data_IF_331226588493
#
_entry.id   IF_331226588493
#
_cell.length_a   1.000
_cell.length_b   1.000
_cell.length_c   1.000
_cell.angle_alpha   90.00
_cell.angle_beta   90.00
_cell.angle_gamma   90.00
#
_symmetry.space_group_name_H-M   'P 1'
#
loop_
_entity.id
_entity.type
_entity.pdbx_description
1 polymer ?
#
# COMPACT_ATOMS: atom_id res chain seq x y z
N UNK A 1 55.84 -29.01 29.25
CA UNK A 1 55.76 -27.24 30.04
C UNK A 1 56.34 -26.39 28.48
N UNK A 2 55.32 -25.77 28.24
CA UNK A 2 54.67 -24.35 29.12
C UNK A 2 53.06 -24.14 29.05
N UNK A 3 52.85 -23.67 29.54
CA UNK A 3 51.54 -22.84 29.61
C UNK A 3 50.99 -21.49 30.31
N UNK A 4 50.10 -20.43 30.03
CA UNK A 4 49.46 -20.11 28.99
C UNK A 4 49.44 -19.73 28.20
N UNK A 5 49.31 -17.65 28.46
CA UNK A 5 48.25 -17.22 28.67
C UNK A 5 46.77 -16.91 27.73
N UNK A 6 45.88 -16.75 28.11
CA UNK A 6 44.08 -15.38 28.36
C UNK A 6 44.14 -14.27 26.74
N UNK A 7 43.74 -14.41 26.21
CA UNK A 7 42.82 -13.34 26.15
C UNK A 7 43.15 -11.91 25.94
N UNK A 8 42.81 -11.23 24.67
CA UNK A 8 41.80 -10.29 24.29
C UNK A 8 40.70 -10.37 23.74
N UNK A 9 39.31 -9.58 23.81
CA UNK A 9 38.86 -8.11 23.90
C UNK A 9 38.57 -7.90 23.23
N UNK A 10 36.66 -7.65 22.54
CA UNK A 10 36.02 -6.88 21.23
C UNK A 10 36.66 -5.63 21.47
N UNK A 11 37.08 -5.04 20.05
CA UNK A 11 36.59 -4.07 19.46
C UNK A 11 36.46 -4.43 17.73
N UNK A 12 34.87 -3.70 17.57
CA UNK A 12 34.88 -3.49 16.26
C UNK A 12 34.38 -1.76 15.91
N UNK A 13 35.05 -1.15 16.31
CA UNK A 13 35.43 -0.21 15.56
C UNK A 13 36.30 -0.38 14.44
N UNK A 14 35.92 -0.09 12.76
CA UNK A 14 36.08 -0.24 12.22
C UNK A 14 35.54 0.81 10.65
N UNK A 15 35.48 1.66 11.12
CA UNK A 15 34.98 2.84 10.27
C UNK A 15 36.24 2.72 8.97
N UNK A 16 35.80 2.20 8.17
CA UNK A 16 36.27 2.25 6.63
C UNK A 16 36.08 3.75 5.69
N UNK A 17 37.06 4.31 6.01
CA UNK A 17 36.86 5.82 4.99
C UNK A 17 36.91 4.80 3.63
N UNK A 18 35.54 4.86 2.81
CA UNK A 18 35.08 4.51 1.58
C UNK A 18 35.77 5.33 0.33
N UNK A 19 36.45 5.09 -0.60
CA UNK A 19 37.49 5.84 -1.88
C UNK A 19 36.27 6.51 -2.56
N UNK A 20 35.67 7.67 -2.45
CA UNK A 20 34.91 8.18 -3.64
C UNK A 20 35.24 8.26 -5.00
N UNK A 21 36.09 7.74 -5.08
CA UNK A 21 36.39 7.24 -6.50
C UNK A 21 35.97 6.20 -7.31
N UNK A 22 35.22 4.94 -6.07
CA UNK A 22 34.64 3.94 -6.57
C UNK A 22 33.65 4.07 -6.49
N UNK A 23 32.49 4.34 -6.26
CA UNK A 23 31.56 4.77 -6.01
C UNK A 23 30.41 4.10 -6.95
N UNK A 24 30.70 4.67 -8.30
CA UNK A 24 29.79 3.96 -9.80
C UNK A 24 29.65 2.97 -9.54
N UNK A 25 30.78 2.38 -9.84
CA UNK A 25 30.77 0.37 -9.79
C UNK A 25 30.46 -0.58 -8.65
N UNK A 26 30.42 0.33 -7.34
CA UNK A 26 30.46 -0.17 -6.31
C UNK A 26 28.46 -0.39 -5.73
N UNK A 27 28.01 0.94 -5.81
CA UNK A 27 26.31 1.16 -5.81
C UNK A 27 25.85 0.24 -6.74
N UNK A 28 26.31 0.03 -8.24
CA UNK A 28 25.58 -0.80 -8.93
C UNK A 28 25.76 -2.23 -8.96
N UNK A 29 26.82 -2.83 -7.92
CA UNK A 29 26.95 -4.12 -7.62
C UNK A 29 26.19 -3.99 -6.08
N UNK A 30 25.94 -2.78 -5.45
CA UNK A 30 24.78 -3.16 -4.47
C UNK A 30 23.69 -3.33 -4.64
N UNK A 31 22.98 -2.95 -5.92
CA UNK A 31 21.34 -3.26 -6.48
C UNK A 31 21.56 -4.51 -7.09
N UNK A 32 22.36 -5.02 -7.73
CA UNK A 32 22.03 -6.64 -8.05
C UNK A 32 22.05 -7.75 -7.24
N UNK A 33 22.37 -7.38 -5.77
CA UNK A 33 22.72 -8.44 -4.78
C UNK A 33 21.24 -8.23 -3.81
N UNK A 34 20.26 -9.41 -4.13
CA UNK A 34 19.32 -9.71 -2.76
C UNK A 34 19.59 -9.36 -1.69
N UNK A 35 20.43 -10.28 -1.47
CA UNK A 35 20.56 -10.49 0.13
C UNK A 35 21.44 -9.20 1.09
N UNK A 36 21.33 -7.92 0.43
CA UNK A 36 21.99 -6.58 1.08
C UNK A 36 20.84 -6.17 2.41
N UNK A 37 19.22 -6.13 1.70
CA UNK A 37 18.76 -5.78 2.36
C UNK A 37 18.47 -6.19 3.82
N UNK A 38 19.15 -6.89 4.19
CA UNK A 38 19.47 -7.72 5.33
C UNK A 38 20.24 -6.98 6.77
N UNK A 39 20.23 -5.85 6.89
CA UNK A 39 21.30 -5.09 7.30
C UNK A 39 21.13 -3.74 7.76
N UNK A 40 20.20 -2.90 7.14
CA UNK A 40 19.80 -1.69 7.25
C UNK A 40 18.84 -1.45 8.38
N UNK A 41 18.92 -0.87 10.02
CA UNK A 41 18.17 -0.91 10.91
C UNK A 41 16.71 -0.34 11.26
N UNK A 42 16.24 0.61 10.49
CA UNK A 42 15.09 0.76 10.22
C UNK A 42 14.39 0.87 8.60
N UNK A 43 13.35 1.08 8.45
CA UNK A 43 12.80 0.70 7.37
C UNK A 43 12.28 2.38 6.37
N UNK A 44 12.80 3.27 7.06
CA UNK A 44 13.52 4.52 6.91
C UNK A 44 14.66 4.71 6.20
N UNK A 45 15.79 3.54 6.60
CA UNK A 45 16.52 3.69 5.79
C UNK A 45 17.07 2.88 4.52
N UNK A 46 16.09 1.33 4.60
CA UNK A 46 16.03 0.62 3.38
C UNK A 46 15.18 1.72 2.67
N UNK A 47 14.01 2.70 3.15
CA UNK A 47 13.69 3.24 2.15
C UNK A 47 14.38 4.30 1.25
N UNK A 48 15.46 4.70 1.92
CA UNK A 48 16.44 5.49 1.52
C UNK A 48 17.26 5.48 0.60
N UNK A 49 17.80 4.26 0.87
CA UNK A 49 18.60 3.69 0.53
C UNK A 49 18.32 2.92 -1.33
N UNK A 50 16.63 2.59 -1.19
CA UNK A 50 16.38 2.20 -2.27
C UNK A 50 15.68 3.10 -3.25
N UNK A 51 15.49 4.52 -2.31
CA UNK A 51 15.35 5.82 -3.23
C UNK A 51 16.82 6.11 -3.85
N UNK A 52 17.95 5.91 -2.79
CA UNK A 52 19.29 6.38 -4.12
C UNK A 52 19.53 5.24 -5.38
N UNK A 53 19.12 3.70 -5.07
CA UNK A 53 19.09 2.83 -5.94
C UNK A 53 18.51 3.28 -7.24
N UNK A 54 17.15 3.54 -7.41
CA UNK A 54 16.04 4.04 -8.04
C UNK A 54 16.75 4.82 -8.75
N UNK A 55 16.81 5.92 -7.92
CA UNK A 55 17.79 7.31 -9.03
C UNK A 55 19.22 6.89 -9.51
N UNK A 56 19.65 5.97 -9.13
CA UNK A 56 20.73 5.71 -10.06
C UNK A 56 20.78 4.56 -11.30
N UNK A 57 19.54 4.11 -11.46
CA UNK A 57 19.05 3.16 -12.63
C UNK A 57 17.69 4.04 -13.35
N UNK A 58 17.11 5.13 -13.23
CA UNK A 58 16.49 5.81 -13.87
C UNK A 58 15.36 5.43 -14.14
N UNK A 59 14.86 4.47 -12.49
CA UNK A 59 13.71 3.52 -12.27
C UNK A 59 12.48 5.21 -11.64
N UNK A 60 11.26 5.41 -12.40
CA UNK A 60 10.41 6.18 -11.79
C UNK A 60 10.29 5.77 -10.61
N UNK A 61 10.26 7.09 -9.88
CA UNK A 61 10.06 7.23 -8.21
C UNK A 61 8.36 6.36 -7.45
N UNK A 62 7.87 6.46 -8.40
CA UNK A 62 6.39 5.94 -8.32
C UNK A 62 6.50 4.24 -7.91
N UNK A 63 7.26 3.82 -8.54
CA UNK A 63 7.57 2.04 -8.60
C UNK A 63 7.92 2.06 -6.53
N UNK A 64 8.46 2.71 -6.05
CA UNK A 64 9.43 2.55 -4.65
C UNK A 64 7.75 2.36 -3.32
N UNK A 65 6.79 3.43 -3.68
CA UNK A 65 5.85 3.28 -3.01
C UNK A 65 4.57 1.88 -3.04
N UNK A 66 4.74 1.16 -3.99
CA UNK A 66 4.24 0.11 -4.63
C UNK A 66 4.69 -1.45 -4.11
N UNK A 67 6.23 -1.02 -4.01
CA UNK A 67 7.45 -2.53 -3.31
C UNK A 67 6.75 -2.45 -1.80
N UNK A 68 6.05 -1.15 -1.26
CA UNK A 68 5.94 -1.31 -0.01
C UNK A 68 4.25 -1.74 0.55
N UNK A 69 3.68 -1.87 -0.64
CA UNK A 69 2.18 -2.03 -0.61
C UNK A 69 0.79 -1.06 -1.12
N UNK A 70 1.49 0.39 -1.62
CA UNK A 70 0.94 1.37 -2.16
C UNK A 70 0.39 0.96 -3.11
N UNK A 71 -0.87 1.98 -3.80
CA UNK A 71 -0.64 1.80 -5.14
C UNK A 71 -1.27 3.32 -5.96
N UNK A 72 -0.94 3.24 -6.62
CA UNK A 72 -2.07 4.98 -7.48
C UNK A 72 -2.65 4.46 -8.86
N UNK A 73 -2.35 3.11 -9.23
CA UNK A 73 -3.07 2.44 -9.93
C UNK A 73 -3.28 2.92 -11.49
N UNK A 74 -2.82 3.99 -11.91
CA UNK A 74 -2.06 4.05 -12.88
C UNK A 74 -1.12 2.74 -13.40
N UNK A 75 -0.70 1.81 -13.08
CA UNK A 75 -0.12 0.59 -13.74
C UNK A 75 -1.23 -0.47 -13.06
N UNK A 76 -1.26 -1.78 -13.88
CA UNK A 76 -2.00 -1.97 -13.34
C UNK A 76 -2.21 -2.77 -11.68
N UNK A 77 -3.09 -2.71 -11.46
CA UNK A 77 -3.13 -3.12 -9.98
C UNK A 77 -2.03 -4.42 -9.26
N UNK A 78 -2.36 -5.37 -9.76
CA UNK A 78 -1.49 -6.41 -9.60
C UNK A 78 0.29 -6.35 -9.66
N UNK A 79 0.48 -5.04 -10.32
CA UNK A 79 1.91 -4.91 -9.89
C UNK A 79 2.58 -4.26 -8.68
N UNK A 80 1.09 -3.82 -7.91
CA UNK A 80 1.15 -3.21 -6.63
C UNK A 80 0.93 -4.57 -6.15
N UNK A 81 1.01 -6.02 -6.40
CA UNK A 81 0.88 -6.93 -5.46
C UNK A 81 -0.84 -6.83 -4.92
N UNK A 82 -1.73 -6.33 -5.41
CA UNK A 82 -3.08 -6.57 -4.89
C UNK A 82 -3.99 -7.52 -5.75
N UNK A 83 -4.87 -8.37 -5.10
CA UNK A 83 -5.39 -9.25 -5.68
C UNK A 83 -7.07 -8.67 -5.81
N UNK A 84 -7.89 -9.45 -5.93
CA UNK A 84 -9.72 -9.37 -5.93
C UNK A 84 -9.67 -10.79 -5.05
N UNK A 85 -11.19 -10.73 -4.72
CA UNK A 85 -11.88 -12.80 -4.34
C UNK A 85 -12.30 -12.86 -5.09
N UNK A 86 -12.14 -14.23 -5.22
CA UNK A 86 -12.75 -15.69 -6.32
C UNK A 86 -14.53 -16.00 -5.01
N UNK A 87 -14.48 -15.50 -4.29
CA UNK A 87 -15.62 -15.97 -3.16
C UNK A 87 -16.60 -15.31 -2.57
N UNK A 88 -16.80 -13.76 -3.32
CA UNK A 88 -17.79 -12.33 -3.36
C UNK A 88 -18.90 -12.47 -4.15
N UNK A 89 -19.31 -11.26 -4.75
CA UNK A 89 -20.41 -11.61 -5.75
C UNK A 89 -19.92 -10.89 -7.11
N UNK A 90 -18.85 -9.68 -7.16
CA UNK A 90 -18.21 -9.61 -8.15
C UNK A 90 -16.95 -8.67 -8.11
N UNK A 91 -16.39 -8.08 -9.14
CA UNK A 91 -15.07 -7.25 -8.76
C UNK A 91 -14.96 -5.94 -8.90
N UNK A 92 -13.94 -5.19 -8.23
CA UNK A 92 -13.75 -3.83 -8.58
C UNK A 92 -13.12 -3.60 -10.32
N UNK A 93 -13.22 -2.84 -10.44
CA UNK A 93 -12.98 -2.57 -12.24
C UNK A 93 -11.52 -1.14 -11.82
N UNK A 94 -10.59 -1.72 -12.75
CA UNK A 94 -9.52 -0.19 -12.54
C UNK A 94 -9.84 0.70 -13.74
N UNK A 95 -9.98 1.75 -13.46
CA UNK A 95 -9.88 2.77 -14.44
C UNK A 95 -9.29 4.06 -14.41
N UNK A 96 -9.26 4.30 -15.58
CA UNK A 96 -7.83 5.47 -15.92
C UNK A 96 -8.54 6.61 -17.19
N UNK A 97 -9.32 7.61 -16.65
CA UNK A 97 -10.12 9.18 -17.16
C UNK A 97 -9.20 8.85 -17.93
N UNK A 98 -7.80 9.52 -18.02
CA UNK A 98 -6.90 9.84 -18.87
C UNK A 98 -6.88 9.43 -20.07
N UNK A 99 -6.68 7.86 -20.22
CA UNK A 99 -6.55 7.16 -21.32
C UNK A 99 -7.89 6.89 -22.18
N UNK A 100 -8.97 6.45 -21.21
CA UNK A 100 -10.48 6.55 -21.73
C UNK A 100 -11.33 7.49 -20.76
N UNK A 101 -11.10 8.82 -21.72
CA UNK A 101 -12.33 10.15 -21.07
C UNK A 101 -13.56 9.52 -21.21
N UNK A 102 -14.55 10.12 -19.78
CA UNK A 102 -15.67 9.67 -19.71
C UNK A 102 -16.68 11.11 -20.11
N UNK A 103 -18.36 10.78 -19.81
CA UNK A 103 -18.73 12.05 -19.88
C UNK A 103 -19.68 11.70 -19.09
N UNK A 104 -19.76 10.60 -18.04
CA UNK A 104 -20.82 10.85 -17.16
C UNK A 104 -20.10 11.95 -15.73
N UNK A 105 -20.90 13.12 -15.19
CA UNK A 105 -20.61 13.47 -14.64
C UNK A 105 -20.20 13.47 -13.02
N UNK A 106 -20.67 12.10 -12.79
CA UNK A 106 -20.40 11.70 -11.02
C UNK A 106 -19.23 10.46 -11.41
N UNK A 107 -18.48 10.52 -12.50
CA UNK A 107 -17.57 9.68 -12.63
C UNK A 107 -15.93 10.36 -11.73
N UNK A 108 -15.24 9.99 -10.73
CA UNK A 108 -14.13 10.59 -10.85
C UNK A 108 -13.73 11.24 -11.79
N UNK A 109 -12.56 12.04 -11.62
CA UNK A 109 -10.63 11.84 -12.88
C UNK A 109 -10.10 11.52 -11.92
N UNK A 110 -9.08 10.57 -12.69
CA UNK A 110 -8.08 9.85 -12.31
C UNK A 110 -7.39 8.65 -13.06
N UNK A 111 -6.61 7.93 -12.04
CA UNK A 111 -6.18 6.64 -12.37
C UNK A 111 -6.75 5.81 -11.11
N UNK A 112 -7.81 4.91 -10.98
CA UNK A 112 -8.14 4.44 -9.44
C UNK A 112 -9.01 2.59 -9.54
N UNK A 113 -9.10 2.70 -8.29
CA UNK A 113 -10.19 1.59 -8.59
C UNK A 113 -11.42 1.83 -8.17
N UNK A 114 -12.57 1.12 -9.04
CA UNK A 114 -13.99 1.63 -9.25
C UNK A 114 -15.17 0.65 -8.85
N UNK A 115 -16.18 0.62 -8.14
CA UNK A 115 -17.30 -0.12 -8.00
C UNK A 115 -18.24 0.63 -8.64
N UNK A 116 -18.76 0.37 -9.50
CA UNK A 116 -20.10 0.75 -10.08
C UNK A 116 -21.39 -0.09 -9.49
N UNK A 117 -22.27 0.66 -8.87
CA UNK A 117 -23.30 -0.03 -8.24
C UNK A 117 -24.65 -0.38 -8.87
N UNK A 118 -24.30 0.49 -10.02
CA UNK A 118 -25.87 0.24 -11.02
C UNK A 118 -26.62 -1.34 -11.77
N UNK A 119 -27.66 -1.62 -11.13
CA UNK A 119 -28.33 -3.02 -11.06
C UNK A 119 -27.56 -3.87 -9.74
N UNK A 120 -26.65 -3.55 -9.41
CA UNK A 120 -26.22 -4.03 -7.63
C UNK A 120 -27.06 -3.99 -6.47
N UNK A 121 -27.57 -4.92 -5.99
CA UNK A 121 -28.61 -4.83 -4.82
C UNK A 121 -28.13 -5.68 -3.81
N UNK A 122 -27.14 -4.98 -2.92
CA UNK A 122 -26.95 -6.41 -1.83
C UNK A 122 -25.74 -6.68 -2.07
N UNK A 123 -24.86 -6.95 -3.24
CA UNK A 123 -23.75 -7.27 -3.65
C UNK A 123 -22.29 -6.84 -3.04
N UNK A 124 -21.36 -7.64 -3.04
CA UNK A 124 -20.13 -7.41 -2.28
C UNK A 124 -18.79 -7.47 -3.49
N UNK A 125 -18.22 -6.44 -3.18
CA UNK A 125 -16.94 -6.44 -4.05
C UNK A 125 -15.77 -5.92 -2.82
N UNK A 126 -14.70 -7.09 -2.88
CA UNK A 126 -13.43 -6.76 -2.18
C UNK A 126 -11.58 -7.16 -2.97
N UNK A 127 -11.45 -5.60 -2.98
CA UNK A 127 -10.02 -5.64 -2.52
C UNK A 127 -9.37 -5.42 -2.27
N UNK A 128 -7.97 -6.56 -2.12
CA UNK A 128 -7.00 -6.64 -1.10
C UNK A 128 -5.81 -6.40 -2.00
N UNK A 129 -5.64 -5.76 -0.34
CA UNK A 129 -3.83 -5.17 -0.41
C UNK A 129 -2.91 -6.77 -0.13
N UNK A 130 -1.68 -6.30 -0.59
CA UNK A 130 -0.66 -7.43 -0.42
C UNK A 130 -0.51 -7.81 1.03
N UNK A 131 0.26 -8.69 1.75
CA UNK A 131 -0.04 -9.02 2.96
C UNK A 131 1.52 -8.10 3.66
N UNK A 132 1.27 -7.10 4.50
CA UNK A 132 1.81 -6.01 4.85
C UNK A 132 2.83 -6.50 6.45
N UNK A 133 4.46 -6.29 6.38
CA UNK A 133 4.44 -7.22 7.25
C UNK A 133 5.99 -5.86 7.81
N UNK A 134 5.29 -5.20 8.54
CA UNK A 134 5.82 -4.40 10.11
C UNK A 134 6.36 -4.28 10.76
N UNK A 135 8.09 -3.81 11.06
CA UNK A 135 8.58 -3.83 11.79
C UNK A 135 8.38 -2.35 13.24
N UNK A 136 8.04 -1.52 12.30
CA UNK A 136 8.45 0.01 12.57
C UNK A 136 6.79 0.34 13.25
N UNK A 137 6.28 1.52 13.44
CA UNK A 137 5.53 2.00 13.46
C UNK A 137 5.08 2.96 12.15
N UNK A 138 3.86 2.54 11.70
CA UNK A 138 3.42 2.70 10.19
C UNK A 138 2.21 3.43 9.92
N UNK A 139 2.00 4.16 9.00
CA UNK A 139 0.32 4.64 8.49
C UNK A 139 0.11 3.88 7.44
N UNK A 140 -0.97 3.56 6.62
CA UNK A 140 -1.68 3.19 5.54
C UNK A 140 -2.71 4.58 5.69
N UNK A 141 -2.56 5.20 4.66
CA UNK A 141 -3.09 6.47 3.98
C UNK A 141 -4.13 5.86 2.65
N UNK A 142 -5.01 6.37 2.20
CA UNK A 142 -5.67 5.99 0.70
C UNK A 142 -7.08 7.53 0.91
N UNK A 143 -7.22 7.57 -0.31
CA UNK A 143 -8.16 8.37 -1.13
C UNK A 143 -8.95 7.88 -1.45
N UNK A 144 -11.03 7.93 -1.04
CA UNK A 144 -11.68 7.56 -1.11
C UNK A 144 -12.71 8.25 -1.56
N UNK A 145 -13.70 7.69 -2.65
CA UNK A 145 -14.67 9.19 -2.94
C UNK A 145 -15.90 8.26 -3.37
N UNK A 146 -17.17 8.99 -2.90
CA UNK A 146 -18.61 8.15 -3.35
C UNK A 146 -19.58 9.38 -4.09
N UNK A 147 -19.84 9.11 -4.78
CA UNK A 147 -21.11 9.80 -5.84
C UNK A 147 -22.30 9.21 -6.10
N UNK A 148 -23.39 9.62 -6.14
CA UNK A 148 -24.55 9.02 -7.08
C UNK A 148 -25.43 10.10 -7.28
N UNK A 149 -26.09 9.67 -8.90
CA UNK A 149 -27.30 10.31 -9.69
C UNK A 149 -28.59 10.95 -8.54
N UNK A 150 -28.71 10.49 -7.56
CA UNK A 150 -29.74 10.58 -7.12
C UNK A 150 -29.75 11.30 -5.84
N UNK A 151 -28.49 11.45 -5.03
CA UNK A 151 -28.22 12.30 -3.83
C UNK A 151 -27.95 11.11 -2.89
N UNK A 152 -28.67 9.69 -3.33
CA UNK A 152 -28.62 8.92 -1.67
C UNK A 152 -27.40 7.63 -1.77
N UNK A 153 -26.84 7.81 -0.78
CA UNK A 153 -25.52 6.58 -0.59
C UNK A 153 -25.93 5.56 -1.34
N UNK A 154 -25.00 4.98 -2.46
CA UNK A 154 -24.70 4.13 -3.55
C UNK A 154 -24.34 2.87 -3.22
N UNK A 155 -23.55 2.57 -1.52
CA UNK A 155 -23.43 1.78 -1.05
C UNK A 155 -22.49 2.08 0.46
N UNK A 156 -22.57 0.91 1.04
CA UNK A 156 -21.04 1.20 1.90
C UNK A 156 -19.98 0.68 1.81
N UNK A 157 -19.19 1.37 2.01
CA UNK A 157 -17.83 1.23 1.72
C UNK A 157 -17.02 0.81 3.21
N UNK A 158 -16.72 -0.80 3.13
CA UNK A 158 -16.06 -0.90 4.68
C UNK A 158 -14.34 -1.15 4.37
N UNK A 159 -13.50 -1.48 5.32
CA UNK A 159 -12.21 -1.42 5.37
C UNK A 159 -11.96 -2.66 6.85
N UNK A 160 -11.12 -3.90 6.56
CA UNK A 160 -11.08 -4.59 7.47
C UNK A 160 -9.43 -4.74 7.69
N UNK A 161 -8.66 -5.49 8.66
CA UNK A 161 -7.39 -5.78 8.95
C UNK A 161 -7.44 -7.59 8.75
N UNK A 162 -7.17 -7.83 8.36
CA UNK A 162 -7.13 -9.27 8.79
C UNK A 162 -5.39 -10.21 9.05
N UNK A 163 -5.20 -10.36 10.45
CA UNK A 163 -4.48 -10.87 11.19
C UNK A 163 -3.99 -12.55 10.87
N UNK A 164 -2.88 -12.37 9.84
CA UNK A 164 -2.39 -13.77 10.00
C UNK A 164 -3.24 -14.67 9.45
N UNK A 165 -3.81 -14.14 8.67
CA UNK A 165 -4.44 -15.34 7.17
C UNK A 165 -6.18 -15.70 8.09
N UNK A 166 -6.43 -15.06 9.19
CA UNK A 166 -7.43 -15.68 10.34
C UNK A 166 -8.93 -14.86 9.49
N UNK A 167 -9.82 -14.61 10.31
CA UNK A 167 -11.59 -14.69 10.09
C UNK A 167 -11.38 -12.91 9.67
N UNK A 168 -12.17 -12.94 8.92
CA UNK A 168 -12.43 -10.56 8.58
C UNK A 168 -12.70 -10.04 9.47
N UNK A 169 -13.01 -10.68 10.74
CA UNK A 169 -13.86 -9.68 11.73
C UNK A 169 -15.03 -8.66 11.15
N UNK A 170 -14.62 -7.26 12.55
CA UNK A 170 -15.61 -6.20 12.17
C UNK A 170 -14.89 -5.33 11.22
N UNK A 171 -15.42 -4.28 10.42
CA UNK A 171 -14.72 -3.48 9.87
C UNK A 171 -14.02 -2.12 10.93
N UNK A 172 -12.95 -2.35 10.85
CA UNK A 172 -12.07 -1.23 11.37
C UNK A 172 -12.32 0.61 10.95
N UNK A 173 -12.82 0.10 9.70
CA UNK A 173 -13.07 2.16 9.36
C UNK A 173 -14.36 1.64 8.24
N UNK A 174 -15.47 2.28 8.08
CA UNK A 174 -16.31 2.49 7.27
C UNK A 174 -17.12 3.87 6.49
N UNK A 175 -17.72 3.73 5.75
CA UNK A 175 -18.34 5.07 5.33
C UNK A 175 -20.02 4.64 4.38
N UNK A 176 -20.66 5.21 5.42
CA UNK A 176 -22.39 4.81 5.06
C UNK A 176 -22.72 6.24 4.57
N UNK A 177 -21.93 7.67 4.49
CA UNK A 177 -22.87 8.93 4.48
C UNK A 177 -23.02 9.26 3.55
N UNK A 178 -23.71 10.43 3.08
CA UNK A 178 -24.34 10.77 2.02
C UNK A 178 -23.00 11.34 0.88
N UNK A 179 -23.53 10.87 -0.56
CA UNK A 179 -22.65 11.19 -1.85
C UNK A 179 -22.09 12.41 -1.95
N UNK A 180 -21.24 12.61 -1.52
CA UNK A 180 -20.45 14.36 -1.46
C UNK A 180 -19.75 14.47 -2.59
N UNK A 181 -19.45 13.38 -3.68
CA UNK A 181 -18.67 13.43 -4.87
C UNK A 181 -17.29 14.44 -4.87
N UNK A 182 -16.43 13.70 -3.97
CA UNK A 182 -15.41 14.66 -3.85
C UNK A 182 -14.25 13.54 -3.18
N UNK A 183 -13.14 13.73 -3.56
CA UNK A 183 -11.87 12.73 -2.90
C UNK A 183 -12.04 13.01 -1.56
N UNK A 184 -11.57 11.99 -0.29
CA UNK A 184 -11.67 12.43 0.84
C UNK A 184 -10.39 10.99 1.23
N UNK A 185 -9.35 12.12 2.39
CA UNK A 185 -8.19 11.03 2.46
C UNK A 185 -8.62 10.65 4.02
N UNK A 186 -8.21 8.96 4.47
CA UNK A 186 -8.62 8.36 5.27
C UNK A 186 -6.64 8.07 6.03
N UNK A 187 -6.64 7.79 6.96
CA UNK A 187 -5.48 7.03 7.78
C UNK A 187 -5.81 6.20 8.61
N UNK A 188 -4.87 5.07 8.28
CA UNK A 188 -5.21 3.73 9.14
C UNK A 188 -4.45 3.29 10.15
N UNK A 189 -4.36 3.81 11.62
CA UNK A 189 -2.99 2.88 12.30
C UNK A 189 -3.00 1.87 12.46
N UNK A 190 -2.88 0.82 12.09
CA UNK A 190 -2.43 -0.58 11.93
C UNK A 190 -1.67 -0.99 13.26
N UNK A 191 -1.98 -1.32 14.19
CA UNK A 191 -0.94 -2.00 15.56
C UNK A 191 -0.43 -3.35 15.39
N UNK A 192 -0.31 -3.85 13.85
CA UNK A 192 0.13 -5.57 14.02
C UNK A 192 1.65 -5.31 13.43
N UNK A 193 2.36 -6.25 14.06
CA UNK A 193 3.64 -6.12 13.77
C UNK A 193 4.82 -7.51 13.80
N UNK A 194 5.46 -7.38 12.88
CA UNK A 194 6.33 -8.87 12.87
C UNK A 194 6.34 -9.85 14.23
N UNK A 195 6.55 -10.99 14.65
CA UNK A 195 6.10 -11.53 13.26
C UNK A 195 4.96 -12.22 12.79
N UNK A 196 3.90 -11.45 13.31
CA UNK A 196 2.34 -11.46 12.06
C UNK A 196 2.75 -10.77 10.98
N UNK A 197 1.67 -10.55 10.23
CA UNK A 197 1.41 -10.34 9.12
C UNK A 197 0.04 -9.80 9.31
N UNK A 198 -0.29 -8.95 8.39
CA UNK A 198 -1.60 -8.46 8.02
C UNK A 198 -2.12 -8.41 6.96
N UNK A 199 -3.14 -7.98 6.30
CA UNK A 199 -4.01 -7.56 4.72
C UNK A 199 -5.21 -7.09 4.91
N UNK A 200 -4.70 -5.78 4.39
CA UNK A 200 -6.13 -5.05 4.72
C UNK A 200 -7.09 -5.29 3.11
N UNK A 201 -8.54 -5.32 3.62
CA UNK A 201 -9.61 -5.54 2.50
C UNK A 201 -10.32 -4.41 2.40
N UNK A 202 -10.79 -3.98 0.97
CA UNK A 202 -11.54 -2.61 0.72
C UNK A 202 -12.97 -3.88 0.46
N UNK A 203 -14.02 -3.72 1.01
CA UNK A 203 -15.01 -3.98 0.40
C UNK A 203 -16.26 -3.04 0.52
N UNK A 204 -16.92 -3.01 -0.68
CA UNK A 204 -17.93 -2.20 -1.21
C UNK A 204 -19.07 -3.41 -0.80
N UNK A 205 -20.10 -2.84 -0.28
CA UNK A 205 -21.88 -3.77 0.21
C UNK A 205 -22.80 -2.61 -0.50
N UNK A 206 -23.28 -2.99 -1.85
CA UNK A 206 -24.06 -2.32 -2.65
C UNK A 206 -25.18 -1.98 -2.57
N UNK A 207 -26.29 -0.71 -2.02
CA UNK A 207 -27.70 -0.30 -1.70
C UNK A 207 -28.79 -0.23 -3.22
N UNK A 208 -29.52 -0.28 -3.37
CA UNK A 208 -30.69 0.24 -4.21
C UNK A 208 -30.22 1.54 -5.06
N UNK A 209 -29.60 1.73 -4.34
CA UNK A 209 -29.33 3.77 -5.58
C UNK A 209 -27.89 3.58 -6.37
N UNK A 210 -28.13 4.26 -7.33
CA UNK A 210 -27.14 4.06 -8.10
C UNK A 210 -26.23 4.77 -8.09
N UNK A 211 -24.61 4.75 -8.32
CA UNK A 211 -23.60 5.87 -8.44
C UNK A 211 -22.19 4.93 -8.35
N UNK A 212 -21.48 5.12 -8.02
CA UNK A 212 -19.84 5.05 -7.83
C UNK A 212 -19.16 5.46 -6.02
N UNK A 213 -18.64 3.86 -6.23
CA UNK A 213 -17.50 4.10 -5.15
C UNK A 213 -16.09 3.99 -5.41
N UNK A 214 -14.89 5.10 -5.60
CA UNK A 214 -13.39 4.91 -5.77
C UNK A 214 -12.54 4.71 -5.01
N UNK A 215 -11.43 3.51 -4.66
CA UNK A 215 -10.34 4.52 -4.34
C UNK A 215 -9.20 4.59 -5.01
N UNK A 216 -8.07 5.44 -4.51
CA UNK A 216 -6.83 5.90 -5.05
C UNK A 216 -5.94 6.38 -3.83
N UNK A 217 -5.17 6.19 -5.18
CA UNK A 217 -3.48 6.68 -4.41
C UNK A 217 -3.28 5.99 -2.80
N UNK A 218 -3.20 4.66 -2.80
CA UNK A 218 -2.86 4.37 -1.61
C UNK A 218 -1.45 3.96 -1.21
N UNK A 219 -1.02 4.00 0.83
CA UNK A 219 0.13 4.53 0.26
C UNK A 219 0.71 3.76 1.80
N UNK A 220 1.91 2.93 2.05
CA UNK A 220 2.04 2.96 3.37
C UNK A 220 3.60 3.06 3.66
N UNK A 221 3.04 4.21 5.10
CA UNK A 221 4.21 5.48 5.50
C UNK A 221 5.01 4.77 6.48
N UNK A 222 6.23 5.13 6.70
CA UNK A 222 6.98 4.74 7.56
C UNK A 222 6.73 5.73 8.60
N UNK A 223 5.84 5.99 8.91
CA UNK A 223 5.70 6.78 10.37
C UNK A 223 4.01 7.06 10.75
N UNK A 224 4.19 7.25 12.06
CA UNK A 224 2.69 7.35 13.01
C UNK A 224 1.74 8.04 12.21
N UNK A 225 0.58 7.74 11.86
CA UNK A 225 -0.88 8.84 11.86
C UNK A 225 -0.79 9.70 12.37
N UNK A 226 -1.04 10.72 11.37
CA UNK A 226 -1.58 12.41 12.14
C UNK A 226 -2.88 12.39 12.91
N UNK A 227 -3.18 12.83 13.48
CA UNK A 227 -4.34 13.26 14.80
C UNK A 227 -5.55 14.18 14.34
#
# INVERSE_FOLDING_TARGET
METPPRAWLASREAAVVADLSLLPLALQKWCEWEAVLLLAPTKTLVAQQWEACARLLDIPVVHMAEMMGGCSFDEPFTSCGYSQSDTDDFNWDQVNTFTKPTTDPWMPTGSFMLVNTTERIGQKAHLLLPQLKENDTHCIDFNFFVSSKSGSNPGILNVYVKVNNGELGNPVWNVSDAPIGIWNRVELAVSTFWPNFYQVVFEVITSDHQGYLAIDDVKVLGHPCSK
#
